data_IF_710517437415
#
_entry.id   IF_710517437415
#
_cell.length_a   1.000
_cell.length_b   1.000
_cell.length_c   1.000
_cell.angle_alpha   90.00
_cell.angle_beta   90.00
_cell.angle_gamma   90.00
#
_symmetry.space_group_name_H-M   'P 1'
#
loop_
_entity.id
_entity.type
_entity.pdbx_description
1 polymer ?
#
# COMPACT_ATOMS: atom_id res chain seq x y z
N UNK A 1 3.53 24.99 -17.83
CA UNK A 1 2.59 25.18 -17.22
C UNK A 1 2.47 26.03 -16.26
N UNK A 2 1.45 27.59 -16.95
CA UNK A 2 1.57 28.36 -16.18
C UNK A 2 0.59 28.27 -14.70
N UNK A 3 1.29 28.75 -13.64
CA UNK A 3 0.69 29.31 -12.11
C UNK A 3 -0.73 29.39 -12.30
N UNK A 4 -1.35 29.97 -13.39
CA UNK A 4 -2.76 30.65 -13.44
C UNK A 4 -3.49 29.16 -13.39
N UNK A 5 -3.07 28.58 -14.57
CA UNK A 5 -3.58 27.02 -14.86
C UNK A 5 -3.60 26.07 -13.90
N UNK A 6 -3.48 26.48 -12.67
CA UNK A 6 -2.97 25.56 -11.74
C UNK A 6 -3.63 25.40 -10.35
N UNK A 7 -3.87 23.88 -10.01
CA UNK A 7 -4.83 24.63 -8.60
C UNK A 7 -3.76 24.56 -7.45
N UNK A 8 -3.65 25.68 -6.91
CA UNK A 8 -2.67 26.01 -5.48
C UNK A 8 -3.80 26.09 -4.77
N UNK A 9 -4.33 25.12 -3.71
CA UNK A 9 -5.38 24.94 -2.78
C UNK A 9 -4.53 25.12 -1.21
N UNK A 10 -3.58 26.40 -1.25
CA UNK A 10 -2.88 26.45 -0.24
C UNK A 10 -3.52 27.24 0.75
N UNK A 11 -3.64 27.02 2.64
CA UNK A 11 -4.43 27.71 3.47
C UNK A 11 -3.42 27.82 4.50
N UNK A 12 -3.78 29.44 5.43
CA UNK A 12 -3.62 29.88 6.31
C UNK A 12 -3.09 29.00 7.61
N UNK A 13 -4.43 28.51 8.10
CA UNK A 13 -4.47 27.72 8.90
C UNK A 13 -4.92 26.46 8.41
N UNK A 14 -4.39 25.63 9.68
CA UNK A 14 -4.50 24.31 9.86
C UNK A 14 -5.71 23.82 10.22
N UNK A 15 -6.66 22.56 10.33
CA UNK A 15 -7.99 22.30 10.63
C UNK A 15 -7.04 22.10 12.39
N UNK A 16 -7.99 21.99 13.38
CA UNK A 16 -7.86 22.18 14.77
C UNK A 16 -7.13 20.50 14.59
N UNK A 17 -8.25 19.70 14.39
CA UNK A 17 -8.12 18.12 14.07
C UNK A 17 -6.78 17.43 13.61
N UNK A 18 -5.68 18.37 13.26
CA UNK A 18 -4.60 18.40 12.49
C UNK A 18 -3.31 18.71 13.55
N UNK A 19 -2.73 17.45 14.41
CA UNK A 19 -2.24 17.71 15.60
C UNK A 19 -0.74 17.56 15.36
N UNK A 20 -0.26 16.46 14.16
CA UNK A 20 1.03 16.42 14.06
C UNK A 20 1.66 17.34 12.59
N UNK A 21 3.46 17.82 12.93
CA UNK A 21 3.40 19.12 11.88
C UNK A 21 3.00 18.41 10.14
N UNK A 22 3.40 17.22 10.23
CA UNK A 22 3.52 16.18 8.46
C UNK A 22 2.00 16.44 7.76
N UNK A 23 0.95 16.31 8.91
CA UNK A 23 -0.23 16.65 8.68
C UNK A 23 -0.64 18.36 8.36
N UNK A 24 -0.52 19.28 9.26
CA UNK A 24 -1.10 20.08 9.13
C UNK A 24 -0.07 20.91 7.90
N UNK A 25 1.14 20.49 7.72
CA UNK A 25 1.78 20.86 6.90
C UNK A 25 1.42 20.46 5.02
N UNK A 26 0.66 18.84 4.99
CA UNK A 26 0.06 18.67 3.74
C UNK A 26 -1.55 19.56 3.47
N UNK A 27 -1.54 19.83 4.73
CA UNK A 27 -3.39 20.51 4.28
C UNK A 27 -2.56 22.10 3.74
N UNK A 28 -2.17 22.85 4.74
CA UNK A 28 -1.68 23.91 4.28
C UNK A 28 -0.83 24.25 2.68
N UNK A 29 0.01 23.36 2.75
CA UNK A 29 0.63 23.39 1.38
C UNK A 29 -0.33 22.92 0.26
N UNK A 30 -1.64 22.83 0.38
CA UNK A 30 -2.51 22.26 -0.87
C UNK A 30 -2.13 20.79 -1.32
N UNK A 31 -1.72 19.96 -0.30
CA UNK A 31 -1.56 18.50 -0.91
C UNK A 31 -2.65 17.44 -0.98
N UNK A 32 -3.32 17.39 -0.10
CA UNK A 32 -4.23 16.50 0.58
C UNK A 32 -5.74 17.60 1.08
N UNK A 33 -7.04 16.91 0.90
CA UNK A 33 -8.09 17.38 1.66
C UNK A 33 -9.01 16.02 2.08
N UNK A 34 -9.15 15.95 3.29
CA UNK A 34 -10.14 15.49 3.89
C UNK A 34 -11.41 14.90 3.67
N UNK A 35 -12.15 13.91 3.10
CA UNK A 35 -13.19 13.77 2.62
C UNK A 35 -14.18 13.56 3.64
N UNK A 36 -13.26 12.57 4.57
CA UNK A 36 -14.28 11.59 5.86
C UNK A 36 -12.92 11.88 6.79
N UNK A 37 -13.35 11.18 7.83
CA UNK A 37 -11.64 10.22 8.93
C UNK A 37 -11.42 9.16 8.06
N UNK A 38 -9.90 9.21 8.30
CA UNK A 38 -9.32 8.53 7.22
C UNK A 38 -9.10 8.07 6.23
N UNK A 39 -9.60 9.14 5.18
CA UNK A 39 -10.25 9.14 3.77
C UNK A 39 -9.73 10.39 3.06
N UNK A 40 -8.75 10.44 2.25
CA UNK A 40 -8.49 11.70 1.90
C UNK A 40 -8.08 11.68 0.16
N UNK A 41 -8.35 13.24 -0.13
CA UNK A 41 -8.39 13.14 -1.89
C UNK A 41 -6.60 14.15 -1.70
N UNK A 42 -6.00 13.37 -2.39
CA UNK A 42 -4.42 13.81 -3.14
C UNK A 42 -5.00 15.01 -4.16
N UNK A 43 -4.63 16.09 -4.11
CA UNK A 43 -4.79 17.59 -4.80
C UNK A 43 -3.56 17.19 -5.71
N UNK A 44 -3.95 18.67 -6.75
CA UNK A 44 -2.53 18.12 -7.91
C UNK A 44 -0.38 18.13 -7.31
N UNK A 45 -0.14 19.32 -6.15
CA UNK A 45 0.89 19.45 -5.53
C UNK A 45 0.88 18.14 -5.00
N UNK A 46 -0.07 17.18 -4.20
CA UNK A 46 0.66 15.83 -3.44
C UNK A 46 0.61 14.80 -4.15
N UNK A 47 -0.32 14.53 -5.21
CA UNK A 47 -0.14 13.86 -6.41
C UNK A 47 0.95 13.49 -6.98
N UNK A 48 2.12 14.40 -7.29
CA UNK A 48 3.35 15.15 -8.12
C UNK A 48 4.39 14.64 -7.09
N UNK A 49 4.25 14.49 -5.53
CA UNK A 49 4.98 13.83 -4.31
C UNK A 49 5.15 12.53 -4.34
N UNK A 50 3.61 12.36 -3.96
CA UNK A 50 3.47 10.46 -3.86
C UNK A 50 3.82 10.67 -5.06
N UNK A 51 3.80 10.51 -5.93
CA UNK A 51 4.17 9.51 -7.43
C UNK A 51 5.68 9.68 -7.18
N UNK A 52 6.67 10.75 -7.26
CA UNK A 52 8.27 10.76 -6.81
C UNK A 52 8.71 9.77 -6.08
N UNK A 53 7.88 9.54 -4.70
CA UNK A 53 7.78 8.58 -3.86
C UNK A 53 7.84 7.29 -4.32
N UNK A 54 6.33 7.11 -4.84
CA UNK A 54 6.15 5.45 -5.95
C UNK A 54 7.56 5.48 -6.75
N UNK A 55 7.71 6.34 -7.48
CA UNK A 55 8.61 5.87 -8.49
C UNK A 55 9.94 5.24 -8.04
N UNK A 56 10.54 6.06 -6.66
CA UNK A 56 12.00 5.67 -5.86
C UNK A 56 11.76 4.27 -5.49
N UNK A 57 10.56 3.88 -4.97
CA UNK A 57 10.11 2.80 -4.22
C UNK A 57 10.07 1.09 -5.14
N UNK A 58 9.36 1.87 -6.43
CA UNK A 58 9.31 0.93 -7.79
C UNK A 58 10.62 0.40 -8.51
N UNK A 59 11.60 1.69 -8.30
CA UNK A 59 12.99 1.26 -9.05
C UNK A 59 13.96 0.72 -8.15
N UNK A 60 13.91 0.71 -6.61
CA UNK A 60 14.49 -0.26 -5.95
C UNK A 60 13.91 -1.70 -5.79
N UNK A 61 12.47 -1.76 -6.08
CA UNK A 61 11.98 -3.13 -6.27
C UNK A 61 12.59 -4.38 -7.00
N UNK A 62 12.41 -3.08 -8.65
CA UNK A 62 12.65 -3.69 -9.55
C UNK A 62 14.44 -3.89 -9.53
N UNK A 63 15.48 -3.28 -8.74
CA UNK A 63 16.77 -3.41 -8.88
C UNK A 63 17.15 -4.65 -8.38
N UNK A 64 15.97 -4.13 -7.02
CA UNK A 64 16.46 -6.01 -6.13
C UNK A 64 15.94 -7.12 -6.74
N UNK A 65 15.71 -7.47 -8.17
CA UNK A 65 14.86 -8.63 -8.92
C UNK A 65 13.24 -9.00 -8.57
N UNK A 66 12.80 -7.75 -8.29
CA UNK A 66 11.27 -8.14 -7.76
C UNK A 66 10.52 -7.76 -8.91
N UNK A 67 9.59 -8.80 -8.85
CA UNK A 67 8.24 -8.79 -10.57
C UNK A 67 7.33 -7.68 -9.49
N UNK A 68 6.92 -7.10 -10.76
CA UNK A 68 5.60 -5.78 -10.49
C UNK A 68 4.27 -6.82 -11.05
N UNK A 69 3.09 -6.94 -10.09
CA UNK A 69 2.62 -7.26 -10.02
C UNK A 69 0.80 -6.43 -10.04
N UNK A 70 -0.16 -6.53 -10.39
CA UNK A 70 -1.15 -5.76 -9.81
C UNK A 70 -2.66 -6.40 -9.58
N UNK A 71 -2.78 -6.73 -7.88
CA UNK A 71 -3.80 -7.55 -7.51
C UNK A 71 -4.99 -6.68 -7.53
N UNK A 72 -5.91 -7.67 -7.16
CA UNK A 72 -7.81 -6.93 -7.37
C UNK A 72 -7.55 -6.10 -5.99
N UNK A 73 -8.18 -5.16 -5.60
CA UNK A 73 -8.57 -4.62 -4.39
C UNK A 73 -9.19 -5.60 -3.84
N UNK A 74 -10.59 -5.62 -4.67
CA UNK A 74 -11.89 -6.48 -4.21
C UNK A 74 -11.22 -7.54 -3.87
N UNK A 75 -11.61 -8.48 -2.91
CA UNK A 75 -11.19 -9.73 -2.77
C UNK A 75 -12.24 -10.65 -2.49
N UNK A 76 -12.46 -12.21 -3.04
CA UNK A 76 -13.42 -13.01 -2.49
C UNK A 76 -13.35 -13.44 -1.21
N UNK A 77 -14.35 -13.97 -0.33
CA UNK A 77 -14.04 -14.47 0.84
C UNK A 77 -14.12 -15.78 1.31
N UNK A 78 -13.64 -16.79 -0.43
CA UNK A 78 -13.38 -18.03 0.00
C UNK A 78 -11.51 -18.14 0.23
N UNK A 79 -11.00 -17.08 -0.08
CA UNK A 79 -9.63 -17.25 0.16
C UNK A 79 -9.38 -16.69 1.41
N UNK A 80 -10.18 -15.66 1.91
CA UNK A 80 -9.93 -15.61 3.27
C UNK A 80 -10.69 -16.75 3.85
N UNK A 81 -11.84 -17.48 3.94
CA UNK A 81 -11.96 -18.26 4.45
C UNK A 81 -10.79 -19.49 4.48
N UNK A 82 -10.15 -19.96 3.26
CA UNK A 82 -9.14 -21.10 3.23
C UNK A 82 -7.73 -20.74 4.75
N UNK A 83 -7.81 -19.99 4.57
CA UNK A 83 -6.42 -19.20 5.53
C UNK A 83 -7.28 -19.19 7.26
N UNK A 84 -8.92 -19.01 7.53
CA UNK A 84 -9.33 -18.96 8.54
C UNK A 84 -9.03 -17.40 8.85
N UNK A 85 -8.32 -16.45 8.41
CA UNK A 85 -8.75 -15.21 8.31
C UNK A 85 -9.79 -14.33 8.56
N UNK A 86 -10.58 -14.88 7.72
CA UNK A 86 -12.13 -14.09 7.35
C UNK A 86 -12.89 -13.93 8.95
N UNK A 87 -12.62 -14.84 9.69
CA UNK A 87 -13.24 -14.67 11.30
C UNK A 87 -12.31 -14.03 12.05
N UNK A 88 -10.73 -14.20 11.77
CA UNK A 88 -9.87 -14.41 12.75
C UNK A 88 -9.28 -12.70 12.47
N UNK A 89 -9.10 -11.61 11.46
CA UNK A 89 -8.75 -10.82 11.22
C UNK A 89 -9.65 -9.23 11.60
N UNK A 90 -10.85 -9.67 12.43
CA UNK A 90 -11.88 -8.71 12.85
C UNK A 90 -12.43 -7.82 12.19
N UNK A 91 -12.53 -6.82 12.57
CA UNK A 91 -13.22 -5.50 12.30
C UNK A 91 -12.74 -4.75 11.30
N UNK A 92 -11.50 -4.90 11.73
CA UNK A 92 -10.58 -3.62 10.98
C UNK A 92 -10.78 -4.17 9.17
N UNK A 93 -11.27 -5.64 8.88
CA UNK A 93 -11.66 -5.84 7.66
C UNK A 93 -13.00 -5.55 6.99
N UNK A 94 -12.47 -4.59 6.09
CA UNK A 94 -14.38 -4.25 5.75
C UNK A 94 -14.82 -5.28 4.22
N UNK A 95 -15.91 -5.95 5.20
CA UNK A 95 -16.75 -7.14 4.40
C UNK A 95 -17.67 -6.36 3.43
N UNK A 96 -17.93 -7.03 2.67
CA UNK A 96 -19.55 -6.37 1.50
C UNK A 96 -19.76 -7.50 0.65
N UNK A 97 -21.00 -7.24 0.06
CA UNK A 97 -21.47 -8.17 -0.49
C UNK A 97 -21.97 -7.87 -2.15
N UNK A 98 -21.66 -8.48 -2.88
CA UNK A 98 -22.31 -8.34 -4.80
C UNK A 98 -23.60 -8.04 -4.70
N UNK A 99 -24.00 -7.77 -5.57
CA UNK A 99 -25.65 -7.78 -5.98
C UNK A 99 -26.14 -9.55 -6.39
N UNK A 100 -25.11 -10.29 -5.80
CA UNK A 100 -25.97 -11.42 -6.07
C UNK A 100 -25.71 -12.40 -4.45
N UNK A 101 -25.23 -11.32 -4.19
CA UNK A 101 -25.48 -11.73 -2.06
C UNK A 101 -24.43 -12.74 -1.78
N UNK A 102 -23.34 -12.55 -2.81
CA UNK A 102 -21.71 -13.23 -2.59
C UNK A 102 -21.04 -12.53 -1.60
N UNK A 103 -20.10 -13.36 -0.56
CA UNK A 103 -19.01 -12.19 0.07
C UNK A 103 -18.03 -11.64 -0.12
N UNK A 104 -17.41 -10.63 -0.18
CA UNK A 104 -16.25 -10.02 -0.51
C UNK A 104 -15.61 -9.05 0.45
N UNK A 105 -14.32 -8.60 0.68
CA UNK A 105 -13.64 -7.82 1.40
C UNK A 105 -12.90 -6.56 0.43
N UNK A 106 -12.82 -5.53 1.33
CA UNK A 106 -11.57 -4.65 0.95
C UNK A 106 -10.47 -5.02 0.93
N UNK A 107 -9.64 -5.22 0.57
CA UNK A 107 -8.25 -5.86 0.78
C UNK A 107 -7.48 -4.84 2.20
N UNK A 108 -7.08 -5.38 2.91
CA UNK A 108 -6.05 -4.93 4.14
C UNK A 108 -4.66 -5.57 3.54
N UNK A 109 -4.45 -6.22 3.28
CA UNK A 109 -3.07 -7.06 2.73
C UNK A 109 -3.52 -7.57 1.31
N UNK A 110 -2.91 -8.73 0.74
CA UNK A 110 -3.00 -9.63 0.07
C UNK A 110 -2.12 -10.94 -0.11
N UNK A 111 -1.99 -11.43 0.74
CA UNK A 111 -1.42 -12.74 1.01
C UNK A 111 -1.77 -14.02 0.61
N UNK A 112 -3.61 -14.23 0.80
CA UNK A 112 -4.64 -14.88 0.00
C UNK A 112 -4.46 -14.68 -1.43
N UNK A 113 -4.39 -13.53 -2.05
CA UNK A 113 -4.81 -13.82 -3.60
C UNK A 113 -3.18 -13.69 -3.85
N UNK A 114 -1.95 -13.50 -3.45
CA UNK A 114 -1.00 -14.07 -4.67
C UNK A 114 -0.46 -14.74 -3.78
N UNK A 115 -0.89 -15.62 -3.21
CA UNK A 115 -0.83 -17.29 -2.78
C UNK A 115 -1.75 -18.27 -3.44
N UNK A 116 -2.45 -17.78 -4.03
CA UNK A 116 -3.49 -18.06 -4.44
C UNK A 116 -3.04 -18.15 -6.35
N UNK A 117 -2.71 -17.11 -6.56
CA UNK A 117 -1.81 -16.59 -7.90
C UNK A 117 -0.51 -17.63 -8.22
N UNK A 118 0.40 -17.64 -7.35
CA UNK A 118 1.78 -18.41 -7.22
C UNK A 118 1.21 -19.96 -7.39
N UNK A 119 0.01 -20.87 -6.43
CA UNK A 119 -0.48 -22.04 -6.30
C UNK A 119 -0.79 -22.56 -8.01
N UNK A 120 -1.58 -21.48 -8.77
CA UNK A 120 -1.53 -21.72 -9.99
C UNK A 120 -0.90 -21.27 -10.96
N UNK A 121 0.11 -20.57 -11.35
CA UNK A 121 1.31 -20.26 -11.93
C UNK A 121 2.61 -20.68 -11.75
N UNK A 122 2.59 -21.34 -10.61
CA UNK A 122 3.94 -22.01 -10.66
C UNK A 122 3.82 -23.48 -10.71
N UNK A 123 4.44 -24.53 -11.89
CA UNK A 123 4.29 -25.85 -12.26
C UNK A 123 5.85 -26.30 -11.82
N UNK A 124 6.53 -25.48 -11.65
CA UNK A 124 7.66 -26.28 -11.48
C UNK A 124 8.43 -25.78 -9.99
N UNK A 125 9.56 -26.10 -8.87
CA UNK A 125 10.18 -25.80 -8.25
C UNK A 125 11.60 -25.02 -8.76
N UNK A 126 11.68 -25.08 -9.59
CA UNK A 126 12.53 -24.61 -10.46
C UNK A 126 12.79 -23.14 -10.87
N UNK A 127 11.12 -22.75 -10.73
CA UNK A 127 10.56 -21.02 -11.13
C UNK A 127 11.28 -20.57 -9.70
N UNK A 128 11.49 -21.10 -8.78
CA UNK A 128 11.86 -20.55 -7.67
C UNK A 128 13.58 -20.04 -7.43
N UNK A 129 14.16 -19.12 -7.02
CA UNK A 129 12.74 -18.27 -5.92
C UNK A 129 12.21 -17.28 -6.56
N UNK A 130 11.11 -16.95 -6.13
CA UNK A 130 9.98 -15.72 -7.05
C UNK A 130 9.96 -15.28 -5.43
N UNK A 131 10.15 -13.33 -6.46
CA UNK A 131 9.62 -12.53 -5.23
C UNK A 131 8.99 -11.58 -6.43
N UNK A 132 7.72 -11.39 -5.89
CA UNK A 132 6.31 -10.10 -6.49
C UNK A 132 6.25 -8.82 -5.09
N UNK A 133 6.31 -8.12 -6.28
CA UNK A 133 5.48 -6.72 -5.30
C UNK A 133 4.68 -6.02 -6.25
N UNK A 134 3.74 -5.45 -5.07
CA UNK A 134 2.83 -4.25 -5.72
C UNK A 134 3.08 -2.86 -5.26
N UNK A 135 2.07 -2.34 -6.12
CA UNK A 135 1.72 -0.75 -5.45
C UNK A 135 0.67 -0.66 -5.70
N UNK A 136 -0.24 -0.75 -4.69
CA UNK A 136 -1.89 -1.10 -4.63
C UNK A 136 -2.47 0.30 -3.37
N UNK A 137 -3.89 0.72 -3.50
CA UNK A 137 -4.77 1.23 -2.42
C UNK A 137 -4.82 -0.28 -1.83
N UNK A 138 -4.75 -0.05 -0.21
CA UNK A 138 -5.55 -1.04 0.87
C UNK A 138 -6.19 0.21 1.25
N UNK A 139 -7.40 -0.89 1.93
CA UNK A 139 -8.29 -0.38 2.97
C UNK A 139 -8.37 -0.96 4.06
N UNK A 140 -8.05 -0.47 5.41
CA UNK A 140 -8.25 -1.13 6.44
C UNK A 140 -9.34 -0.30 7.53
N UNK A 141 -10.58 -0.66 7.91
CA UNK A 141 -11.35 0.18 8.65
C UNK A 141 -10.86 0.07 10.11
N UNK A 142 -9.81 1.22 10.23
CA UNK A 142 -9.43 1.87 11.28
C UNK A 142 -10.17 2.67 12.03
N UNK A 143 -10.25 1.98 13.36
CA UNK A 143 -11.61 2.78 14.67
C UNK A 143 -10.53 4.29 14.69
N UNK A 144 -9.66 4.34 15.02
CA UNK A 144 -9.03 5.46 15.23
C UNK A 144 -8.08 6.67 14.04
N UNK A 145 -8.53 6.44 12.72
CA UNK A 145 -7.54 7.23 11.51
C UNK A 145 -7.04 8.88 12.44
N UNK A 146 -5.72 9.20 12.41
CA UNK A 146 -5.15 9.86 12.99
C UNK A 146 -3.89 10.24 12.09
N UNK A 147 -3.54 11.38 12.29
CA UNK A 147 -2.25 12.06 11.61
C UNK A 147 -2.25 11.75 10.68
N UNK A 148 -3.10 12.50 9.88
CA UNK A 148 -3.56 12.53 8.57
C UNK A 148 -3.53 11.11 7.18
N UNK A 149 -2.32 11.63 6.59
CA UNK A 149 -2.21 10.01 5.74
C UNK A 149 -1.57 8.76 6.35
N UNK A 150 -0.64 9.18 7.46
CA UNK A 150 0.01 8.42 8.21
C UNK A 150 -0.62 6.97 8.90
N UNK A 151 -1.64 7.34 9.31
CA UNK A 151 -2.97 6.54 10.13
C UNK A 151 -4.51 6.38 8.99
N UNK A 152 -4.11 6.26 7.82
CA UNK A 152 -5.59 6.57 7.54
C UNK A 152 -6.46 5.34 7.52
N UNK A 153 -7.76 4.97 6.75
CA UNK A 153 -8.40 3.69 6.47
C UNK A 153 -8.33 3.62 4.66
N UNK A 154 -8.01 4.22 4.25
CA UNK A 154 -7.49 4.18 3.00
C UNK A 154 -6.09 4.51 2.20
N UNK A 155 -5.15 3.88 1.68
CA UNK A 155 -3.79 4.17 1.38
C UNK A 155 -3.18 3.65 0.59
N UNK A 156 -2.07 3.98 -0.12
CA UNK A 156 -1.35 3.39 -0.88
C UNK A 156 -0.32 2.54 -0.11
N UNK A 157 -0.24 1.81 -0.68
CA UNK A 157 1.21 0.65 -0.07
C UNK A 157 1.75 -0.21 -1.01
N UNK A 158 3.32 -0.22 -0.84
CA UNK A 158 4.20 -1.10 -1.68
C UNK A 158 4.08 -2.19 -0.72
N UNK A 159 4.00 -3.39 -0.91
CA UNK A 159 3.81 -4.51 -0.80
C UNK A 159 4.39 -5.90 -1.48
N UNK A 160 5.42 -6.79 -0.69
CA UNK A 160 6.15 -7.30 -1.74
C UNK A 160 5.93 -8.69 -0.94
N UNK A 161 5.92 -10.13 -1.68
CA UNK A 161 5.72 -11.50 -1.34
C UNK A 161 6.74 -12.36 -1.79
N UNK A 162 7.46 -12.94 -1.25
CA UNK A 162 8.42 -14.11 -1.70
C UNK A 162 8.17 -15.30 -1.51
N UNK A 163 8.82 -16.56 -2.61
CA UNK A 163 8.13 -17.83 -2.61
C UNK A 163 9.44 -18.60 -2.67
N UNK A 164 9.73 -19.72 -1.63
CA UNK A 164 11.24 -20.44 -1.68
C UNK A 164 11.01 -21.70 -1.47
N UNK A 165 12.02 -22.27 -1.86
CA UNK A 165 11.97 -23.97 -2.07
C UNK A 165 12.70 -24.21 -0.70
N UNK A 166 13.68 -23.32 0.08
CA UNK A 166 14.48 -23.53 1.32
C UNK A 166 14.38 -22.37 1.75
N UNK A 167 14.77 -22.48 3.28
CA UNK A 167 15.53 -21.32 3.94
C UNK A 167 16.64 -20.25 3.69
N UNK A 168 17.74 -20.99 3.43
CA UNK A 168 18.62 -20.59 2.72
C UNK A 168 18.60 -19.42 1.59
N UNK A 169 17.95 -19.51 0.43
CA UNK A 169 16.97 -18.33 -0.55
C UNK A 169 16.21 -17.83 -0.73
N UNK A 170 15.51 -17.74 1.06
CA UNK A 170 14.97 -17.06 1.78
C UNK A 170 14.72 -15.79 2.37
N UNK A 171 16.85 -16.52 3.00
CA UNK A 171 17.60 -15.27 3.77
C UNK A 171 18.19 -14.30 2.83
N UNK A 172 18.51 -14.90 1.43
CA UNK A 172 19.29 -14.68 0.58
C UNK A 172 18.66 -13.24 0.01
N UNK A 173 17.12 -13.95 -0.30
CA UNK A 173 15.73 -12.37 -0.89
C UNK A 173 16.01 -11.41 0.22
N UNK A 174 15.87 -11.63 1.73
CA UNK A 174 15.14 -11.28 2.77
C UNK A 174 16.44 -9.88 2.74
N UNK A 175 17.90 -10.40 2.82
CA UNK A 175 19.06 -9.48 2.61
C UNK A 175 19.16 -8.41 1.44
N UNK A 176 18.64 -8.84 0.45
CA UNK A 176 18.44 -8.13 -0.98
C UNK A 176 17.30 -7.56 -0.86
N UNK A 177 16.27 -7.55 0.10
CA UNK A 177 15.33 -6.68 0.26
C UNK A 177 15.45 -5.70 0.85
N UNK A 178 16.17 -5.84 2.71
CA UNK A 178 16.47 -4.95 3.28
C UNK A 178 17.47 -3.99 2.78
N UNK A 179 18.27 -4.33 1.92
CA UNK A 179 19.32 -3.25 1.35
C UNK A 179 18.63 -2.48 0.33
N UNK A 180 17.01 -2.47 0.07
CA UNK A 180 16.61 -2.49 -0.45
C UNK A 180 15.83 -1.09 -0.29
N UNK A 181 14.76 -1.45 0.62
CA UNK A 181 14.44 -0.49 1.53
C UNK A 181 15.38 0.32 2.14
N UNK A 182 16.47 0.27 2.95
CA UNK A 182 17.95 1.22 3.05
C UNK A 182 18.10 2.32 1.66
N UNK A 183 18.47 1.51 0.76
CA UNK A 183 18.16 2.51 -0.70
C UNK A 183 17.23 3.62 -0.97
N UNK A 184 15.95 2.78 -1.00
CA UNK A 184 14.86 3.99 -0.76
C UNK A 184 14.87 4.79 0.20
N UNK A 185 14.63 4.80 1.50
CA UNK A 185 15.14 5.86 2.86
C UNK A 185 16.23 6.82 2.30
N UNK A 186 17.46 6.13 1.82
CA UNK A 186 18.55 7.11 1.80
C UNK A 186 17.84 8.13 0.50
N UNK A 187 17.51 7.54 -0.53
CA UNK A 187 17.17 8.19 -1.80
C UNK A 187 15.65 9.44 -1.34
N UNK A 188 15.01 9.36 -0.73
CA UNK A 188 14.08 9.96 0.09
C UNK A 188 14.85 11.23 1.33
N UNK A 189 16.16 10.85 1.23
CA UNK A 189 16.79 11.24 2.59
C UNK A 189 16.26 12.10 3.80
N UNK A 190 15.83 10.47 4.26
CA UNK A 190 15.28 9.96 5.90
C UNK A 190 16.13 9.12 6.44
N UNK A 191 16.61 9.73 7.57
CA UNK A 191 17.48 9.33 8.57
C UNK A 191 16.32 7.82 9.31
N UNK A 192 17.33 6.53 9.13
CA UNK A 192 16.69 5.16 9.85
C UNK A 192 17.30 4.49 10.24
#
# INVERSE_FOLDING_TARGET
MRASNYLFSTLRNSPTDAVVVSHQLMIRAGMIRQVSKGLYTWLPTGIKVLRKAEKIVREEMQNAGALEVLMPGVQPSELWMETGRWQKYGPELLRLKDRHDRDYCLGPTHEEVITDLARNELTSYKQLPLNFFQIQTKFRDEVRPRFGVMRSREFLMKDAYSFHANQGSLQETYDVMHQAYCNVFDRIGLDY
#
